data_IF_780199569037
#
_entry.id   IF_780199569037
#
_cell.length_a   1.000
_cell.length_b   1.000
_cell.length_c   1.000
_cell.angle_alpha   90.00
_cell.angle_beta   90.00
_cell.angle_gamma   90.00
#
_symmetry.space_group_name_H-M   'P 1'
#
loop_
_entity.id
_entity.type
_entity.pdbx_description
1 polymer ?
#
# COMPACT_ATOMS: atom_id res chain seq x y z
N UNK A 1 24.88 -21.23 0.85
CA UNK A 1 23.35 -20.48 0.70
C UNK A 1 22.95 -20.53 -0.24
N UNK A 2 22.02 -20.63 -0.71
CA UNK A 2 20.90 -20.66 -1.89
C UNK A 2 20.70 -18.89 -2.32
N UNK A 3 20.90 -17.84 -2.68
CA UNK A 3 20.67 -16.77 -2.71
C UNK A 3 19.55 -16.21 -3.35
N UNK A 4 18.95 -17.04 -4.25
CA UNK A 4 17.94 -16.71 -5.15
C UNK A 4 16.53 -16.64 -4.28
N UNK A 5 16.26 -17.87 -2.95
CA UNK A 5 15.38 -17.76 -2.36
C UNK A 5 15.41 -16.59 -1.51
N UNK A 6 16.24 -16.61 -0.50
CA UNK A 6 16.68 -15.03 0.03
C UNK A 6 16.38 -13.72 -0.78
N UNK A 7 16.67 -13.89 -1.77
CA UNK A 7 15.97 -12.51 -2.40
C UNK A 7 14.77 -12.42 -2.78
N UNK A 8 14.24 -13.30 -2.84
CA UNK A 8 12.65 -13.66 -3.45
C UNK A 8 12.18 -12.95 -2.21
N UNK A 9 12.51 -14.15 -1.20
CA UNK A 9 11.49 -13.67 -0.01
C UNK A 9 11.31 -12.88 0.79
N UNK A 10 13.08 -11.63 0.74
CA UNK A 10 12.56 -10.68 1.02
C UNK A 10 12.14 -9.31 -0.14
N UNK A 11 12.12 -9.85 -0.78
CA UNK A 11 11.41 -8.75 -2.42
C UNK A 11 9.84 -9.09 -2.13
N UNK A 12 8.98 -10.52 -1.30
CA UNK A 12 7.62 -10.64 -0.81
C UNK A 12 7.92 -10.22 0.33
N UNK A 13 8.44 -10.39 1.31
CA UNK A 13 8.53 -9.50 2.64
C UNK A 13 8.02 -8.25 2.45
N UNK A 14 9.39 -7.12 1.79
CA UNK A 14 8.76 -5.91 1.30
C UNK A 14 7.67 -5.50 0.63
N UNK A 15 7.06 -6.38 -0.27
CA UNK A 15 6.01 -5.66 -1.05
C UNK A 15 4.66 -5.90 -0.18
N UNK A 16 4.46 -6.83 0.88
CA UNK A 16 4.00 -7.42 2.27
C UNK A 16 3.89 -5.92 2.84
N UNK A 17 4.79 -5.39 3.42
CA UNK A 17 5.06 -3.91 4.09
C UNK A 17 4.13 -2.85 3.55
N UNK A 18 4.99 -2.66 2.13
CA UNK A 18 4.25 -1.62 1.00
C UNK A 18 2.76 -2.03 1.45
N UNK A 19 2.33 -2.59 0.83
CA UNK A 19 1.11 -3.48 0.95
C UNK A 19 0.07 -2.88 2.34
N UNK A 20 0.57 -3.00 3.26
CA UNK A 20 0.27 -2.99 4.51
C UNK A 20 0.22 -1.38 5.11
N UNK A 21 1.73 -0.53 4.80
CA UNK A 21 1.54 0.84 4.81
C UNK A 21 0.33 1.48 3.90
N UNK A 22 0.37 1.19 2.81
CA UNK A 22 -0.89 2.15 1.98
C UNK A 22 -2.08 1.38 2.33
N UNK A 23 -2.16 0.38 2.96
CA UNK A 23 -3.69 0.03 3.60
C UNK A 23 -3.87 1.21 4.91
N UNK A 24 -2.88 1.24 5.79
CA UNK A 24 -2.75 1.98 6.95
C UNK A 24 -2.62 3.64 6.08
N UNK A 25 -2.79 4.08 5.35
CA UNK A 25 -2.17 5.31 5.01
C UNK A 25 -4.17 5.87 4.52
N UNK A 26 -4.45 4.83 3.88
CA UNK A 26 -5.72 5.03 3.54
C UNK A 26 -7.03 5.54 4.68
N UNK A 27 -6.64 4.81 5.63
CA UNK A 27 -7.00 5.21 7.28
C UNK A 27 -7.02 6.22 7.82
N UNK A 28 -5.53 6.49 7.68
CA UNK A 28 -4.98 7.95 8.02
C UNK A 28 -5.42 9.21 7.10
N UNK A 29 -5.11 9.27 5.84
CA UNK A 29 -6.09 10.29 5.16
C UNK A 29 -7.62 10.60 5.78
N UNK A 30 -8.36 9.31 5.68
CA UNK A 30 -9.81 9.73 6.20
C UNK A 30 -9.65 10.36 7.57
N UNK A 31 -8.75 10.11 8.34
CA UNK A 31 -8.63 11.20 9.77
C UNK A 31 -8.07 12.63 9.92
N UNK A 32 -7.02 12.60 8.63
CA UNK A 32 -6.31 14.14 8.52
C UNK A 32 -7.58 14.59 7.83
N UNK A 33 -8.32 14.31 6.99
CA UNK A 33 -9.38 15.22 6.04
C UNK A 33 -10.37 15.64 7.31
N UNK A 34 -10.47 15.06 8.18
CA UNK A 34 -11.48 15.24 8.80
C UNK A 34 -11.22 16.72 9.61
N UNK A 35 -9.99 16.34 10.25
CA UNK A 35 -9.31 17.63 11.20
C UNK A 35 -8.94 18.55 10.19
N UNK A 36 -8.65 18.45 9.21
CA UNK A 36 -7.63 19.59 8.32
C UNK A 36 -8.56 20.90 8.34
N UNK A 37 -8.09 21.95 8.36
CA UNK A 37 -8.70 23.12 8.93
C UNK A 37 -8.63 24.51 7.09
N UNK A 38 -7.88 23.54 5.90
CA UNK A 38 -8.32 24.34 4.60
C UNK A 38 -8.75 22.93 3.71
N UNK A 39 -9.24 23.87 3.07
CA UNK A 39 -9.92 22.95 1.80
C UNK A 39 -9.04 22.11 1.04
N UNK A 40 -8.01 23.14 0.16
CA UNK A 40 -6.70 22.96 -0.44
C UNK A 40 -6.17 21.68 0.87
N UNK A 41 -6.17 21.50 1.60
CA UNK A 41 -5.53 20.03 2.47
C UNK A 41 -6.77 19.11 2.39
N UNK A 42 -7.46 19.46 2.47
CA UNK A 42 -8.52 18.26 1.95
C UNK A 42 -8.61 17.57 0.70
N UNK A 43 -8.64 18.42 -0.15
CA UNK A 43 -8.11 17.91 -1.59
C UNK A 43 -7.09 17.29 -1.89
N UNK A 44 -6.18 17.85 -2.10
CA UNK A 44 -4.69 17.15 -1.78
C UNK A 44 -4.74 15.54 -0.84
N UNK A 45 -5.16 15.37 -0.03
CA UNK A 45 -5.37 14.13 1.08
C UNK A 45 -6.31 13.49 0.13
N UNK A 46 -7.78 14.16 -0.41
CA UNK A 46 -8.57 12.72 -0.91
C UNK A 46 -7.64 12.82 -2.55
N UNK A 47 -7.21 13.23 -3.26
CA UNK A 47 -6.46 13.18 -4.24
C UNK A 47 -5.33 12.13 -4.13
N UNK A 48 -4.95 11.98 -3.09
CA UNK A 48 -3.66 10.95 -2.87
C UNK A 48 -4.41 10.06 -2.19
N UNK A 49 -5.74 9.91 -1.50
CA UNK A 49 -6.09 8.56 -1.69
C UNK A 49 -6.59 7.67 -2.25
N UNK A 50 -7.13 8.74 -4.05
CA UNK A 50 -7.47 7.44 -4.83
C UNK A 50 -5.97 6.84 -5.38
N UNK A 51 -4.80 7.94 -5.51
CA UNK A 51 -3.67 7.25 -5.64
C UNK A 51 -3.03 6.02 -5.02
N UNK A 52 -3.38 6.22 -3.83
CA UNK A 52 -3.33 4.85 -2.77
C UNK A 52 -3.94 3.78 -2.87
N UNK A 53 -5.20 4.07 -3.52
CA UNK A 53 -6.55 2.38 -3.87
C UNK A 53 -6.12 2.29 -5.55
N UNK A 54 -5.18 2.83 -5.90
CA UNK A 54 -4.74 2.71 -7.12
C UNK A 54 -3.53 2.16 -6.90
N UNK A 55 -2.61 2.20 -6.30
CA UNK A 55 -1.70 1.43 -5.65
C UNK A 55 -1.64 -0.01 -5.00
N UNK A 56 -2.63 0.04 -4.03
CA UNK A 56 -3.39 -1.39 -3.82
C UNK A 56 -3.36 -1.93 -4.54
N UNK A 57 -4.30 -1.89 -5.96
CA UNK A 57 -4.53 -2.85 -7.05
C UNK A 57 -3.65 -3.03 -7.55
N UNK A 58 -2.53 -1.78 -7.93
CA UNK A 58 -1.18 -2.16 -8.81
C UNK A 58 -0.38 -3.59 -8.29
N UNK A 59 -0.29 -3.47 -6.34
CA UNK A 59 0.06 -4.32 -5.63
C UNK A 59 -0.39 -5.71 -5.69
N UNK A 60 -1.71 -5.59 -5.98
CA UNK A 60 -2.29 -7.03 -6.23
C UNK A 60 -2.20 -7.71 -7.29
N UNK A 61 -2.08 -7.23 -8.44
CA UNK A 61 -1.52 -7.28 -9.72
C UNK A 61 0.07 -7.80 -9.74
N UNK A 62 0.71 -7.22 -8.69
CA UNK A 62 1.99 -7.55 -8.82
C UNK A 62 2.28 -9.26 -7.81
N UNK A 63 1.88 -9.32 -7.19
CA UNK A 63 1.13 -10.54 -6.49
C UNK A 63 1.21 -11.78 -7.09
N UNK A 64 -0.07 -11.51 -8.14
CA UNK A 64 -0.76 -12.28 -9.34
C UNK A 64 0.60 -12.56 -9.58
N UNK A 65 1.39 -11.55 -10.47
CA UNK A 65 2.51 -11.81 -11.74
C UNK A 65 3.91 -12.40 -11.31
N UNK A 66 4.22 -12.64 -9.61
CA UNK A 66 5.00 -13.08 -9.48
C UNK A 66 4.51 -14.38 -8.88
N UNK A 67 3.37 -14.86 -8.72
CA UNK A 67 2.81 -16.38 -8.33
C UNK A 67 2.60 -16.49 -6.68
N UNK A 68 2.73 -15.09 -5.75
CA UNK A 68 2.39 -14.84 -4.77
C UNK A 68 0.82 -14.57 -4.10
N UNK A 69 0.79 -14.48 -3.39
CA UNK A 69 -0.77 -14.72 -2.61
C UNK A 69 -1.25 -13.15 -2.06
N UNK A 70 -1.81 -12.18 -2.35
CA UNK A 70 -2.13 -11.41 -2.23
C UNK A 70 -2.14 -11.81 -0.46
N UNK A 71 -1.99 -10.51 1.30
CA UNK A 71 -1.82 -10.55 1.71
C UNK A 71 -3.21 -10.65 2.49
N UNK A 72 -3.56 -11.08 3.05
CA UNK A 72 -5.06 -10.91 3.58
C UNK A 72 -5.17 -10.89 5.12
N UNK A 73 -4.01 -10.33 6.31
CA UNK A 73 -3.98 -10.62 7.15
C UNK A 73 -2.51 -9.52 8.07
N UNK A 74 -2.72 -8.70 8.76
CA UNK A 74 -2.06 -7.90 9.14
C UNK A 74 -1.72 -8.35 10.49
#
# INVERSE_FOLDING_TARGET
MSTARDLHDLLVDELQEIYWSEKALTKAFAKLMKVASSKELVDVFQNHLIETEEQLMRLEEVFESIGEKVPSKK
#
